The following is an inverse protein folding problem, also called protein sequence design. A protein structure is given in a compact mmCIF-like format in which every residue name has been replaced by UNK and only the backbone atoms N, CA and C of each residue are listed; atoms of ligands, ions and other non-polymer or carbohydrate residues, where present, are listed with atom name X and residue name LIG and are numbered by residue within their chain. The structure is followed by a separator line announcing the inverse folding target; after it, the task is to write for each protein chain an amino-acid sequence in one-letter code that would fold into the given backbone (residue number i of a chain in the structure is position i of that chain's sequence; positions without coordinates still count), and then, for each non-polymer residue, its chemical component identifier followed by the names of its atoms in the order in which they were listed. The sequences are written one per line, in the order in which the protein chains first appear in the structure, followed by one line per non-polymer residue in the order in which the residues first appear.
data_IF_974089057545
#
_entry.id   IF_974089057545
#
_cell.length_a   1.000
_cell.length_b   1.000
_cell.length_c   1.000
_cell.angle_alpha   90.00
_cell.angle_beta   90.00
_cell.angle_gamma   90.00
#
_symmetry.space_group_name_H-M   'P 1'
#
loop_
_entity.id
_entity.type
_entity.pdbx_description
1 polymer ?
#
# COMPACT_ATOMS: atom_id res chain seq x y z
N UNK A 1 -26.73 -42.28 7.74
CA UNK A 1 -28.04 -41.62 6.84
C UNK A 1 -28.29 -39.90 6.73
N UNK A 2 -27.45 -39.17 6.75
CA UNK A 2 -28.10 -37.66 6.99
C UNK A 2 -28.08 -37.30 5.72
N UNK A 3 -29.47 -36.83 5.17
CA UNK A 3 -29.64 -36.77 3.25
C UNK A 3 -28.99 -35.12 3.35
N UNK A 4 -28.24 -34.85 2.89
CA UNK A 4 -27.60 -33.59 2.17
C UNK A 4 -28.56 -32.61 1.66
N UNK A 5 -29.12 -31.92 2.19
CA UNK A 5 -29.94 -30.92 1.82
C UNK A 5 -28.94 -30.31 0.56
N UNK A 6 -28.98 -30.48 -0.83
CA UNK A 6 -28.48 -30.01 -1.87
C UNK A 6 -29.62 -28.54 -2.39
N UNK A 7 -29.29 -27.69 -1.42
CA UNK A 7 -30.17 -26.41 -1.80
C UNK A 7 -29.37 -25.89 -3.01
N UNK A 8 -29.54 -26.14 -3.93
CA UNK A 8 -29.56 -25.24 -5.33
C UNK A 8 -29.56 -23.94 -5.02
N UNK A 9 -28.60 -23.08 -4.35
CA UNK A 9 -28.49 -22.27 -4.12
C UNK A 9 -28.52 -21.20 -5.69
N UNK A 10 -29.53 -20.78 -6.26
CA UNK A 10 -29.66 -20.06 -7.54
C UNK A 10 -29.12 -18.70 -7.35
N UNK A 11 -27.62 -18.28 -7.52
CA UNK A 11 -26.83 -17.41 -7.28
C UNK A 11 -27.49 -16.43 -8.57
N UNK A 12 -28.42 -15.49 -7.94
CA UNK A 12 -29.11 -14.33 -8.94
C UNK A 12 -27.56 -13.64 -9.46
N UNK A 13 -27.42 -14.09 -10.60
CA UNK A 13 -26.06 -12.53 -11.60
C UNK A 13 -26.68 -11.60 -11.80
N UNK A 14 -27.59 -10.94 -10.73
CA UNK A 14 -28.24 -9.79 -11.22
C UNK A 14 -28.52 -9.42 -9.24
N UNK A 15 -28.26 -7.94 -9.08
CA UNK A 15 -28.10 -8.23 -7.80
C UNK A 15 -26.79 -7.23 -7.07
N UNK A 16 -26.67 -5.95 -6.09
CA UNK A 16 -25.51 -5.60 -6.06
C UNK A 16 -24.48 -6.33 -5.33
N UNK A 17 -25.14 -7.42 -4.75
CA UNK A 17 -23.89 -8.64 -3.83
C UNK A 17 -23.37 -9.10 -5.20
N UNK A 18 -23.96 -9.69 -6.23
CA UNK A 18 -23.20 -10.33 -6.94
C UNK A 18 -22.14 -9.27 -8.10
N UNK A 19 -23.00 -8.38 -8.69
CA UNK A 19 -21.94 -7.10 -9.26
C UNK A 19 -21.04 -6.28 -8.48
N UNK A 20 -20.89 -6.16 -6.98
CA UNK A 20 -19.81 -5.95 -6.53
C UNK A 20 -19.31 -6.67 -5.95
N UNK A 21 -17.52 -6.67 -5.27
CA UNK A 21 -17.09 -7.48 -4.53
C UNK A 21 -17.33 -7.27 -3.10
N UNK A 22 -17.16 -6.06 -2.93
CA UNK A 22 -17.48 -5.37 -1.75
C UNK A 22 -18.59 -4.46 -1.77
N UNK A 23 -18.97 -3.39 -0.88
CA UNK A 23 -20.27 -2.59 -0.75
C UNK A 23 -19.82 -1.86 0.85
N UNK A 24 -18.67 -1.43 0.97
CA UNK A 24 -18.50 -0.73 2.26
C UNK A 24 -19.25 0.18 2.48
N UNK A 25 -19.37 0.99 3.81
CA UNK A 25 -19.58 1.69 4.48
C UNK A 25 -19.24 2.94 4.51
N UNK A 26 -17.96 3.16 3.96
CA UNK A 26 -17.20 4.48 4.01
C UNK A 26 -16.72 3.89 2.31
N UNK A 27 -16.17 5.22 1.81
CA UNK A 27 -15.95 5.60 0.64
C UNK A 27 -14.47 5.43 0.51
N UNK A 28 -14.35 4.68 -0.89
CA UNK A 28 -13.03 3.85 -1.16
C UNK A 28 -11.61 4.85 -0.38
N UNK A 29 -11.61 6.55 -0.92
CA UNK A 29 -11.00 7.36 -0.25
C UNK A 29 -10.95 7.94 0.65
N UNK A 30 -11.21 7.48 1.39
CA UNK A 30 -11.94 8.20 2.17
C UNK A 30 -10.55 8.91 3.70
N UNK A 31 -9.94 8.71 3.77
CA UNK A 31 -8.46 8.99 4.48
C UNK A 31 -7.67 9.33 3.86
N UNK A 32 -7.22 9.81 2.73
CA UNK A 32 -6.82 10.14 1.62
C UNK A 32 -6.76 11.91 1.93
N UNK A 33 -7.52 12.21 2.64
CA UNK A 33 -7.10 13.57 2.52
C UNK A 33 -6.46 14.19 3.47
N UNK A 34 -6.37 13.09 4.69
CA UNK A 34 -5.82 13.47 5.90
C UNK A 34 -4.65 12.45 6.10
N UNK A 35 -4.37 11.75 5.33
CA UNK A 35 -2.78 11.06 5.71
C UNK A 35 -2.01 12.27 6.00
N UNK A 36 -0.94 11.45 6.69
CA UNK A 36 -0.05 12.12 7.53
C UNK A 36 1.02 12.23 5.97
N UNK A 37 1.88 13.34 6.57
CA UNK A 37 3.09 13.51 4.43
C UNK A 37 4.53 12.93 5.78
N UNK A 38 4.46 12.23 4.59
CA UNK A 38 6.03 11.35 5.07
C UNK A 38 7.17 12.01 5.03
N UNK A 39 7.87 12.04 6.32
CA UNK A 39 8.95 12.68 6.79
C UNK A 39 10.48 12.60 6.30
N UNK A 40 11.20 13.42 6.24
CA UNK A 40 11.95 13.32 5.74
C UNK A 40 13.20 13.55 6.87
N UNK A 41 13.81 12.15 7.34
CA UNK A 41 14.64 11.61 8.40
C UNK A 41 15.96 12.92 8.81
N UNK A 42 15.94 12.82 9.70
CA UNK A 42 17.42 13.50 9.66
C UNK A 42 18.86 13.46 8.78
N UNK A 43 19.83 14.32 8.56
CA UNK A 43 20.97 13.78 7.69
C UNK A 43 21.73 12.81 8.77
N UNK A 44 22.03 13.75 9.71
CA UNK A 44 23.07 12.18 10.69
C UNK A 44 22.15 11.49 11.04
N UNK A 45 20.96 11.21 11.17
CA UNK A 45 20.46 9.65 11.21
C UNK A 45 20.80 9.19 10.52
N UNK A 46 20.45 9.70 9.02
CA UNK A 46 20.76 9.09 7.54
C UNK A 46 22.29 8.74 7.54
N UNK A 47 23.23 9.31 7.39
CA UNK A 47 24.49 8.97 7.38
C UNK A 47 25.00 7.92 8.50
N UNK A 48 24.75 7.95 9.62
CA UNK A 48 24.92 6.91 10.56
C UNK A 48 24.36 5.05 10.57
N UNK A 49 22.83 5.05 9.75
CA UNK A 49 22.20 4.07 9.55
C UNK A 49 22.69 3.67 7.84
N UNK A 50 23.60 4.45 7.48
CA UNK A 50 23.67 3.94 6.15
C UNK A 50 25.55 3.46 6.76
N UNK A 51 26.06 3.86 7.51
CA UNK A 51 27.16 3.60 7.99
C UNK A 51 26.69 2.14 8.91
N UNK A 52 26.44 2.13 9.24
CA UNK A 52 25.93 0.74 10.15
C UNK A 52 25.29 -0.59 9.03
N UNK A 53 24.59 -0.10 8.05
CA UNK A 53 24.29 -0.99 6.92
C UNK A 53 25.51 -1.26 6.27
N UNK A 54 26.64 -0.96 5.67
CA UNK A 54 27.60 -0.96 4.69
C UNK A 54 28.79 -1.76 5.60
N UNK A 55 29.02 -1.41 7.19
CA UNK A 55 30.19 -1.88 7.84
C UNK A 55 30.26 -3.38 7.65
N UNK A 56 29.25 -4.72 7.88
CA UNK A 56 29.48 -5.45 7.58
C UNK A 56 29.71 -5.76 5.88
N UNK A 57 29.44 -5.25 4.92
CA UNK A 57 29.72 -5.46 3.45
C UNK A 57 31.26 -5.01 3.06
N UNK A 58 32.00 -4.50 3.79
CA UNK A 58 33.28 -3.79 3.65
C UNK A 58 34.40 -4.23 4.87
N UNK A 59 35.40 -4.29 3.89
CA UNK A 59 37.05 -4.59 4.87
C UNK A 59 36.85 -3.21 5.73
N UNK A 60 38.18 -3.44 6.69
CA UNK A 60 38.20 -1.93 7.59
C UNK A 60 38.62 -0.75 6.85
N UNK A 61 39.12 -1.21 5.93
CA UNK A 61 39.86 0.23 5.19
C UNK A 61 39.06 0.50 4.49
N UNK A 62 38.24 0.07 3.50
CA UNK A 62 37.34 0.44 2.82
C UNK A 62 36.25 0.96 3.61
N UNK A 63 35.66 0.68 4.74
CA UNK A 63 35.01 1.23 5.94
C UNK A 63 35.39 2.82 6.15
N UNK A 64 36.63 2.68 6.39
CA UNK A 64 37.89 3.71 7.01
C UNK A 64 37.39 4.96 5.74
N UNK A 65 37.59 4.48 4.71
CA UNK A 65 37.52 5.56 3.59
C UNK A 65 35.95 6.62 3.70
N UNK A 66 34.83 5.11 3.56
CA UNK A 66 33.67 5.48 3.52
C UNK A 66 32.91 6.20 4.73
N UNK A 67 33.46 5.98 5.65
CA UNK A 67 33.03 6.74 7.30
C UNK A 67 33.79 8.11 6.78
N UNK A 68 35.10 8.54 6.06
CA UNK A 68 35.37 10.14 6.20
C UNK A 68 34.82 10.44 4.64
N UNK A 69 34.53 9.34 3.75
CA UNK A 69 33.57 10.42 2.31
C UNK A 69 32.04 10.91 3.05
N UNK A 70 31.73 9.99 3.84
CA UNK A 70 29.95 10.34 4.65
C UNK A 70 30.30 11.36 5.54
N UNK A 71 31.21 11.72 6.57
CA UNK A 71 31.44 12.76 7.15
C UNK A 71 31.83 13.97 6.67
N UNK A 72 32.19 14.08 5.16
CA UNK A 72 32.76 15.01 4.53
C UNK A 72 31.43 15.75 3.57
N UNK A 73 30.82 14.54 3.35
CA UNK A 73 29.59 14.99 2.62
C UNK A 73 28.23 15.25 3.58
N UNK A 74 28.25 14.90 5.23
CA UNK A 74 27.64 15.50 6.00
C UNK A 74 27.57 16.90 6.74
N UNK A 75 28.66 17.09 6.47
CA UNK A 75 29.44 18.60 7.04
C UNK A 75 29.37 19.66 5.90
N UNK A 76 29.47 18.72 4.39
CA UNK A 76 29.73 20.11 3.22
C UNK A 76 28.34 19.76 2.53
N UNK A 77 28.25 19.15 1.25
CA UNK A 77 27.41 19.21 0.45
C UNK A 77 26.31 18.45 0.65
N UNK A 78 26.07 17.83 1.71
CA UNK A 78 25.17 17.18 2.00
C UNK A 78 24.19 17.96 3.16
N UNK A 79 24.08 19.01 3.50
CA UNK A 79 23.79 20.11 4.35
C UNK A 79 23.06 20.62 2.99
N UNK A 80 23.33 21.36 2.08
CA UNK A 80 22.67 22.21 1.17
C UNK A 80 22.03 21.41 0.38
N UNK A 81 21.99 19.95 -0.17
CA UNK A 81 21.24 19.55 -0.67
C UNK A 81 19.80 18.07 -0.01
N UNK A 82 20.01 18.51 1.70
CA UNK A 82 18.96 18.58 2.64
C UNK A 82 18.43 19.37 2.70
N UNK A 83 18.71 20.48 3.34
CA UNK A 83 18.30 21.82 3.11
C UNK A 83 16.96 22.07 1.79
N UNK A 84 17.38 22.09 0.19
CA UNK A 84 16.70 21.92 -1.25
C UNK A 84 15.84 20.93 -0.94
N UNK A 85 16.05 19.70 -0.64
CA UNK A 85 15.00 18.61 -0.06
C UNK A 85 13.70 19.11 0.73
N UNK A 86 13.68 19.79 1.72
CA UNK A 86 13.26 19.98 2.70
C UNK A 86 11.99 21.23 2.15
N UNK A 87 12.81 22.28 1.27
CA UNK A 87 12.05 23.17 1.04
C UNK A 87 11.02 22.62 -0.22
N UNK A 88 11.60 21.83 -1.08
CA UNK A 88 10.85 20.96 -2.69
C UNK A 88 10.21 20.32 -1.54
N UNK A 89 9.78 19.62 -0.55
CA UNK A 89 9.20 18.99 0.09
C UNK A 89 7.53 19.82 0.82
N UNK A 90 8.42 20.84 1.68
CA UNK A 90 7.34 21.53 2.30
C UNK A 90 6.50 22.95 0.97
N UNK A 91 7.03 22.78 -0.08
CA UNK A 91 6.38 23.38 -1.20
C UNK A 91 5.13 22.27 -1.71
N UNK A 92 5.97 21.22 -1.60
CA UNK A 92 4.93 19.73 -2.60
C UNK A 92 4.19 19.13 -1.50
N UNK A 93 3.19 19.81 -0.21
CA UNK A 93 3.00 19.54 0.76
C UNK A 93 1.56 18.07 0.21
N UNK A 94 0.97 17.83 -1.08
CA UNK A 94 0.18 17.02 -1.88
C UNK A 94 0.41 15.94 -2.15
N UNK A 95 2.06 15.44 -2.31
CA UNK A 95 2.71 14.71 -2.33
C UNK A 95 4.03 14.38 -1.20
N UNK A 96 4.48 12.85 -1.62
CA UNK A 96 5.57 12.92 -0.63
C UNK A 96 7.40 12.97 -1.65
N UNK A 97 7.96 13.34 -1.21
CA UNK A 97 9.30 13.85 -1.80
C UNK A 97 10.24 12.93 -2.42
N UNK A 98 9.93 11.52 -2.01
CA UNK A 98 10.44 10.15 -2.77
C UNK A 98 9.39 9.98 -4.36
N UNK A 99 8.12 10.10 -4.08
CA UNK A 99 7.23 9.41 -5.16
C UNK A 99 7.77 9.96 -6.57
N UNK A 100 7.71 10.75 -7.01
CA UNK A 100 8.07 11.19 -8.18
C UNK A 100 9.62 10.72 -8.66
N UNK A 101 10.43 10.94 -8.01
CA UNK A 101 11.97 10.20 -8.15
C UNK A 101 11.94 8.62 -8.48
N UNK A 102 11.04 8.05 -7.42
CA UNK A 102 10.90 7.00 -7.10
C UNK A 102 10.54 5.99 -8.36
N UNK A 103 9.16 6.80 -8.93
CA UNK A 103 8.78 6.47 -10.68
C UNK A 103 9.66 6.76 -11.94
N UNK A 104 10.39 8.35 -11.86
CA UNK A 104 11.16 8.11 -12.51
C UNK A 104 12.42 7.23 -12.78
N UNK A 105 12.63 7.07 -11.98
CA UNK A 105 13.84 5.48 -11.57
C UNK A 105 13.05 4.33 -12.27
N UNK A 106 12.06 3.90 -12.68
CA UNK A 106 11.65 3.04 -12.91
C UNK A 106 11.34 3.05 -14.79
N UNK A 107 10.95 4.39 -14.86
CA UNK A 107 10.47 4.93 -16.40
C UNK A 107 11.60 5.12 -16.76
N UNK A 108 12.89 6.06 -16.58
CA UNK A 108 13.45 6.21 -17.17
C UNK A 108 14.81 4.23 -17.62
N UNK A 109 14.44 3.51 -16.19
CA UNK A 109 15.47 2.67 -16.59
C UNK A 109 15.30 1.76 -18.62
N UNK A 110 16.41 1.75 -19.26
CA UNK A 110 16.74 0.64 -20.36
C UNK A 110 16.20 -0.52 -19.80
N UNK A 111 17.03 -1.72 -19.23
CA UNK A 111 16.93 -2.98 -18.37
C UNK A 111 15.19 -3.26 -18.76
N UNK A 112 15.12 -4.35 -19.52
CA UNK A 112 13.97 -5.16 -19.72
C UNK A 112 13.10 -5.13 -19.15
N UNK A 113 12.05 -5.09 -18.94
CA UNK A 113 11.45 -5.50 -17.52
C UNK A 113 10.80 -6.67 -16.92
N UNK A 114 10.79 -7.76 -17.66
CA UNK A 114 11.03 -9.47 -17.48
C UNK A 114 12.07 -9.55 -16.87
N UNK A 115 12.22 -10.49 -16.10
CA UNK A 115 13.30 -10.73 -14.63
C UNK A 115 13.63 -9.55 -14.29
N UNK A 116 13.97 -8.55 -14.73
CA UNK A 116 14.73 -7.21 -13.71
C UNK A 116 13.64 -6.16 -12.61
N UNK A 117 12.43 -6.30 -13.22
CA UNK A 117 11.05 -5.72 -12.63
C UNK A 117 10.35 -6.59 -12.27
N UNK A 118 9.36 -6.61 -13.50
CA UNK A 118 7.92 -7.53 -13.58
C UNK A 118 8.17 -8.81 -12.26
N UNK A 119 7.19 -8.60 -10.95
CA UNK A 119 6.68 -10.14 -10.17
C UNK A 119 6.10 -10.90 -10.49
N UNK A 120 5.80 -11.68 -10.73
CA UNK A 120 4.58 -12.66 -10.24
C UNK A 120 4.31 -13.31 -9.11
N UNK A 121 2.82 -13.07 -8.92
CA UNK A 121 2.55 -13.87 -7.94
C UNK A 121 1.06 -15.20 -8.38
N UNK A 122 1.44 -16.19 -7.70
CA UNK A 122 1.25 -17.55 -8.27
C UNK A 122 -0.65 -17.56 -7.48
N UNK A 123 -1.84 -17.84 -7.56
CA UNK A 123 -2.58 -18.02 -6.72
C UNK A 123 -2.91 -19.47 -6.52
N UNK A 124 -3.20 -19.64 -4.92
CA UNK A 124 -3.39 -20.93 -4.71
C UNK A 124 -4.49 -21.89 -5.58
N UNK A 125 -4.19 -22.96 -6.32
CA UNK A 125 -5.63 -23.95 -6.97
C UNK A 125 -7.09 -24.14 -5.20
N UNK A 126 -7.48 -23.49 -6.05
CA UNK A 126 -9.14 -24.16 -5.66
C UNK A 126 -8.91 -25.66 -4.88
N UNK A 127 -9.52 -25.74 -3.81
CA UNK A 127 -9.88 -27.13 -3.17
C UNK A 127 -10.70 -28.18 -4.20
N UNK A 128 -11.77 -27.12 -4.57
CA UNK A 128 -12.94 -28.34 -5.78
C UNK A 128 -12.56 -28.21 -7.02
N UNK A 129 -12.18 -29.60 -7.26
CA UNK A 129 -11.75 -30.33 -8.77
C UNK A 129 -12.71 -29.40 -10.32
N UNK A 130 -14.02 -29.23 -9.78
CA UNK A 130 -14.41 -28.49 -10.68
C UNK A 130 -14.44 -27.08 -11.23
N UNK A 131 -13.94 -26.66 -10.25
CA UNK A 131 -13.25 -24.78 -10.61
C UNK A 131 -11.80 -24.81 -10.82
N UNK A 132 -11.30 -25.99 -11.01
CA UNK A 132 -10.02 -26.29 -11.77
C UNK A 132 -9.75 -25.99 -13.22
N UNK A 133 -11.15 -26.83 -13.48
CA UNK A 133 -11.17 -26.29 -14.78
C UNK A 133 -10.98 -25.33 -15.99
N UNK A 134 -9.72 -25.18 -17.01
CA UNK A 134 -9.64 -24.03 -17.29
C UNK A 134 -10.63 -22.80 -17.60
N UNK A 135 -11.56 -23.02 -18.54
CA UNK A 135 -12.73 -22.01 -19.01
C UNK A 135 -13.24 -21.71 -17.21
N UNK A 136 -13.78 -22.49 -16.69
CA UNK A 136 -14.30 -22.02 -15.70
C UNK A 136 -13.12 -21.34 -14.43
N UNK A 137 -12.34 -21.81 -14.40
CA UNK A 137 -11.60 -21.26 -13.50
C UNK A 137 -10.82 -19.60 -13.96
N UNK A 138 -10.91 -19.32 -15.48
CA UNK A 138 -10.66 -18.21 -15.82
C UNK A 138 -11.98 -17.23 -16.19
N UNK A 139 -12.81 -17.70 -16.45
CA UNK A 139 -14.08 -16.96 -16.52
C UNK A 139 -14.34 -16.84 -14.79
N UNK A 140 -14.12 -17.23 -14.11
CA UNK A 140 -14.03 -16.65 -12.61
C UNK A 140 -13.45 -16.01 -12.49
N UNK A 141 -12.28 -16.00 -12.45
CA UNK A 141 -10.88 -14.79 -11.93
C UNK A 141 -11.60 -13.26 -12.76
N UNK A 142 -12.12 -13.48 -14.36
CA UNK A 142 -12.38 -12.46 -14.79
C UNK A 142 -13.20 -11.62 -14.95
N UNK A 143 -14.76 -12.51 -13.99
CA UNK A 143 -15.78 -11.72 -13.41
C UNK A 143 -15.32 -11.50 -12.07
N UNK A 144 -14.48 -12.14 -11.21
CA UNK A 144 -14.01 -11.45 -9.63
C UNK A 144 -13.06 -10.25 -10.08
N UNK A 145 -12.31 -10.03 -11.14
CA UNK A 145 -11.30 -8.88 -11.22
C UNK A 145 -12.31 -7.94 -11.86
N UNK A 146 -13.47 -7.74 -12.29
CA UNK A 146 -14.06 -6.83 -13.05
C UNK A 146 -15.39 -6.49 -11.94
N UNK A 147 -15.49 -7.31 -10.83
CA UNK A 147 -16.59 -6.97 -10.07
C UNK A 147 -15.37 -6.01 -9.13
N UNK A 148 -14.06 -6.50 -8.44
CA UNK A 148 -13.05 -5.71 -7.92
C UNK A 148 -12.93 -4.35 -8.68
N UNK A 149 -12.89 -3.95 -10.01
CA UNK A 149 -12.89 -2.96 -10.94
C UNK A 149 -14.07 -1.72 -10.29
N UNK A 150 -15.25 -2.84 -10.23
CA UNK A 150 -16.83 -2.08 -10.16
C UNK A 150 -16.70 -1.26 -9.02
N UNK A 151 -16.45 -2.40 -8.30
CA UNK A 151 -16.11 -1.61 -6.32
C UNK A 151 -15.43 -0.48 -6.48
N UNK A 152 -14.39 -0.76 -7.07
CA UNK A 152 -13.57 0.42 -6.81
C UNK A 152 -14.08 1.46 -7.35
N UNK A 153 -14.30 1.61 -8.99
CA UNK A 153 -14.73 2.97 -9.52
C UNK A 153 -16.44 3.41 -8.63
N UNK A 154 -16.88 2.16 -8.02
CA UNK A 154 -17.80 3.28 -7.17
C UNK A 154 -18.03 3.73 -5.89
N UNK A 155 -16.65 3.74 -5.64
CA UNK A 155 -16.28 4.14 -4.34
C UNK A 155 -16.84 3.26 -3.11
N UNK A 156 -17.23 1.45 -3.27
CA UNK A 156 -17.74 0.77 -2.33
C UNK A 156 -16.55 -0.14 -2.29
N UNK A 157 -15.27 -0.31 -2.68
CA UNK A 157 -14.26 -0.95 -2.05
C UNK A 157 -13.59 -0.38 -0.72
N UNK A 158 -13.71 -1.46 0.14
CA UNK A 158 -13.42 -0.79 1.63
C UNK A 158 -11.91 -0.10 1.74
N UNK A 159 -11.78 1.25 2.53
CA UNK A 159 -10.38 1.83 2.67
C UNK A 159 -9.63 0.74 2.99
N UNK A 160 -8.17 0.63 2.26
CA UNK A 160 -6.77 0.12 3.05
C UNK A 160 -6.52 0.67 4.12
N UNK A 161 -6.61 -0.01 5.25
CA UNK A 161 -6.63 -0.17 6.69
C UNK A 161 -5.60 -1.15 7.24
N UNK A 162 -4.07 -0.46 7.91
CA UNK A 162 -3.50 -1.61 8.47
C UNK A 162 -3.97 -1.55 10.02
N UNK A 163 -4.31 -2.53 10.07
CA UNK A 163 -5.26 -2.71 11.70
C UNK A 163 -3.80 -3.72 13.09
N UNK A 164 -3.85 -2.85 13.27
CA UNK A 164 -2.99 -3.98 14.77
C UNK A 164 -3.37 -4.81 15.43
N UNK A 165 -4.83 -5.02 15.80
CA UNK A 165 -5.52 -5.65 16.08
C UNK A 165 -6.69 -5.62 15.24
N UNK A 166 -7.15 -6.03 14.34
CA UNK A 166 -8.35 -6.09 13.23
C UNK A 166 -9.57 -6.37 13.91
N UNK A 167 -9.57 -7.65 15.53
CA UNK A 167 -10.38 -7.99 16.06
C UNK A 167 -11.15 -6.99 16.78
N UNK A 168 -10.57 -5.86 16.89
CA UNK A 168 -10.82 -4.28 17.38
C UNK A 168 -11.07 -3.37 16.56
N UNK A 169 -10.48 -3.04 16.05
CA UNK A 169 -10.41 -2.38 14.62
C UNK A 169 -10.70 -2.38 13.38
N UNK A 170 -11.00 -3.52 13.12
CA UNK A 170 -11.82 -3.80 12.29
C UNK A 170 -13.16 -4.53 12.18
N UNK A 171 -14.41 -3.19 12.82
CA UNK A 171 -15.36 -4.04 13.08
C UNK A 171 -16.67 -2.97 12.54
N UNK A 172 -17.53 -3.20 12.39
CA UNK A 172 -19.06 -2.45 12.30
C UNK A 172 -19.31 -1.03 13.29
N UNK A 173 -18.66 -1.52 14.37
CA UNK A 173 -18.92 -0.34 15.51
C UNK A 173 -17.69 0.76 14.93
N UNK A 174 -16.41 0.21 14.47
CA UNK A 174 -15.17 1.29 14.10
C UNK A 174 -15.64 1.96 12.64
N UNK A 175 -16.69 1.04 11.57
CA UNK A 175 -16.53 1.66 10.28
C UNK A 175 -18.20 2.97 10.48
N UNK A 176 -18.88 2.48 11.77
CA UNK A 176 -19.98 3.43 12.04
C UNK A 176 -19.53 4.66 12.61
N UNK A 177 -18.19 4.51 13.54
CA UNK A 177 -17.54 5.73 14.07
C UNK A 177 -17.08 6.80 13.23
N UNK A 178 -15.95 5.92 12.06
CA UNK A 178 -15.76 6.78 11.53
C UNK A 178 -16.61 7.77 10.22
N UNK A 179 -17.42 6.93 9.56
CA UNK A 179 -18.24 7.65 8.76
C UNK A 179 -18.87 8.98 9.76
N UNK A 180 -19.14 9.46 11.41
CA UNK A 180 -19.30 10.69 11.51
C UNK A 180 -17.96 11.41 11.81
N UNK A 181 -17.04 10.89 11.45
CA UNK A 181 -15.62 11.62 11.67
C UNK A 181 -15.05 12.86 10.32
N UNK A 182 -15.12 13.84 10.95
CA UNK A 182 -14.55 14.62 9.79
C UNK A 182 -13.35 14.20 9.02
N UNK A 183 -13.49 14.11 7.70
CA UNK A 183 -12.31 13.65 6.74
C UNK A 183 -11.48 14.41 6.72
N UNK A 184 -11.16 15.62 7.16
CA UNK A 184 -10.10 15.87 7.43
C UNK A 184 -9.02 15.56 8.28
N UNK A 185 -9.31 14.56 9.48
CA UNK A 185 -8.75 14.13 10.56
C UNK A 185 -9.42 13.22 10.77
N UNK A 186 -9.73 12.42 9.67
CA UNK A 186 -9.96 10.33 9.50
C UNK A 186 -9.23 9.73 10.17
N UNK A 187 -7.99 10.23 9.62
CA UNK A 187 -6.98 9.52 9.67
C UNK A 187 -6.15 9.49 11.32
N UNK A 188 -6.16 10.46 11.64
CA UNK A 188 -5.94 10.55 12.98
C UNK A 188 -6.94 9.90 14.10
N UNK A 189 -7.91 10.21 13.64
CA UNK A 189 -9.44 9.44 14.65
C UNK A 189 -9.15 7.89 14.27
N UNK A 190 -8.59 7.66 12.93
CA UNK A 190 -8.24 6.03 12.59
C UNK A 190 -7.20 5.43 13.82
N UNK A 191 -6.43 6.01 13.54
CA UNK A 191 -4.73 6.25 14.99
C UNK A 191 -5.34 5.88 16.28
N UNK A 192 -6.81 6.63 16.94
CA UNK A 192 -7.05 6.53 18.19
C UNK A 192 -7.48 4.47 18.45
N UNK A 193 -7.92 4.19 17.29
CA UNK A 193 -8.18 2.64 17.36
C UNK A 193 -6.66 1.83 16.70
N UNK A 194 -6.09 2.31 16.90
CA UNK A 194 -4.64 1.65 16.56
C UNK A 194 -4.68 1.21 15.28
N UNK A 195 -5.48 1.88 13.93
CA UNK A 195 -5.57 1.59 12.60
C UNK A 195 -5.11 2.71 11.70
N UNK A 196 -4.45 2.23 10.91
CA UNK A 196 -3.29 2.68 9.69
C UNK A 196 -4.11 3.11 8.65
N UNK A 197 -4.39 3.57 7.93
CA UNK A 197 -4.85 4.01 6.76
C UNK A 197 -3.94 3.95 6.01
N UNK A 198 -3.91 3.71 4.47
CA UNK A 198 -3.05 3.82 3.56
C UNK A 198 -2.93 4.75 2.49
N UNK A 199 -2.05 5.12 1.78
CA UNK A 199 -2.39 5.75 0.37
C UNK A 199 -3.03 5.14 -0.60
N UNK A 200 -4.14 5.63 -1.26
CA UNK A 200 -4.39 4.77 -2.33
C UNK A 200 -4.44 5.33 -3.83
N UNK A 201 -3.32 6.39 -3.86
CA UNK A 201 -3.58 7.17 -5.08
C UNK A 201 -2.71 6.12 -6.21
N UNK A 202 -2.27 4.92 -6.27
CA UNK A 202 -2.02 4.00 -7.43
C UNK A 202 -3.19 3.08 -7.57
#
# INVERSE_FOLDING_TARGET
SFLSTNSSRTTTTHGQHYQYLQCSKLPTLYFQPSLPRLPIPLLENTCQRFLAAVQPLLTPQEHGRTQQAVEEFRQGIGMELHAKLKASDAANKHTSYISQPWFDMYLADRVPLPLNYNPLLVMKSDTRPEYQQQVVRATNLIISSLRFWRSLQADLLEPEVYHMNAKKSDTASYRRWMKVAPKAFATYASYAFKAFPLDMSQ
#
